data_IF_929940460476
#
_entry.id   IF_929940460476
#
_cell.length_a   1.000
_cell.length_b   1.000
_cell.length_c   1.000
_cell.angle_alpha   90.00
_cell.angle_beta   90.00
_cell.angle_gamma   90.00
#
_symmetry.space_group_name_H-M   'P 1'
#
loop_
_entity.id
_entity.type
_entity.pdbx_description
1 polymer ?
#
# COMPACT_ATOMS: atom_id res chain seq x y z
N UNK A 1 -0.38 -8.39 15.28
CA UNK A 1 -1.41 -8.45 15.15
C UNK A 1 -1.78 -9.76 14.33
N UNK A 2 -3.31 -10.44 14.24
CA UNK A 2 -3.66 -11.26 14.09
C UNK A 2 -3.90 -11.01 12.78
N UNK A 3 -3.54 -11.92 11.34
CA UNK A 3 -3.75 -11.49 10.15
C UNK A 3 -4.73 -12.31 9.37
N UNK A 4 -5.87 -11.60 9.05
CA UNK A 4 -6.98 -12.27 8.28
C UNK A 4 -6.18 -11.83 6.67
N UNK A 5 -6.71 -13.77 6.00
CA UNK A 5 -6.44 -13.44 4.35
C UNK A 5 -7.51 -12.84 3.79
N UNK A 6 -7.01 -12.19 2.81
CA UNK A 6 -7.85 -11.33 1.81
C UNK A 6 -7.83 -11.82 -0.06
N UNK A 7 -8.29 -11.59 -1.01
CA UNK A 7 -8.20 -11.60 -2.41
C UNK A 7 -8.83 -10.24 -2.66
N UNK A 8 -7.97 -9.85 -3.61
CA UNK A 8 -7.80 -8.67 -4.53
C UNK A 8 -7.65 -8.95 -6.05
N UNK A 9 -8.55 -8.28 -6.91
CA UNK A 9 -7.52 -8.30 -8.18
C UNK A 9 -6.42 -7.61 -8.34
N UNK A 10 -6.04 -7.59 -9.22
CA UNK A 10 -4.89 -6.57 -9.68
C UNK A 10 -4.55 -7.04 -11.40
N UNK A 11 -3.60 -6.08 -11.67
CA UNK A 11 -3.41 -5.96 -12.90
C UNK A 11 -2.27 -7.03 -13.45
N UNK A 12 -2.08 -7.88 -14.30
CA UNK A 12 -0.95 -8.92 -14.42
C UNK A 12 0.64 -8.59 -14.50
N UNK A 13 0.29 -7.32 -15.14
CA UNK A 13 2.10 -6.48 -15.39
C UNK A 13 2.22 -5.73 -13.25
N UNK A 14 1.32 -5.33 -12.80
CA UNK A 14 1.81 -5.81 -11.71
C UNK A 14 1.98 -6.58 -10.84
N UNK A 15 1.66 -7.54 -10.75
CA UNK A 15 2.06 -8.73 -10.18
C UNK A 15 3.17 -9.39 -10.76
N UNK A 16 3.08 -9.43 -11.64
CA UNK A 16 4.76 -10.02 -12.51
C UNK A 16 5.89 -8.83 -12.00
N UNK A 17 5.61 -7.41 -12.13
CA UNK A 17 6.67 -6.90 -11.57
C UNK A 17 7.29 -7.19 -9.77
N UNK A 18 5.55 -7.16 -9.83
CA UNK A 18 5.75 -7.61 -7.67
C UNK A 18 6.74 -8.96 -7.28
N UNK A 19 6.28 -9.75 -8.19
CA UNK A 19 7.19 -10.94 -8.11
C UNK A 19 9.11 -10.62 -8.71
N UNK A 20 9.09 -10.12 -9.79
CA UNK A 20 10.35 -9.69 -9.85
C UNK A 20 11.43 -8.88 -8.72
N UNK A 21 10.38 -7.89 -8.20
CA UNK A 21 11.25 -6.99 -7.23
C UNK A 21 11.67 -7.93 -5.45
N UNK A 22 10.63 -9.12 -5.64
CA UNK A 22 10.47 -9.95 -4.51
C UNK A 22 11.89 -10.93 -4.53
N UNK A 23 11.80 -10.99 -6.00
CA UNK A 23 13.19 -11.84 -6.20
C UNK A 23 14.99 -11.16 -6.39
N UNK A 24 14.47 -9.87 -7.06
CA UNK A 24 15.47 -9.33 -6.94
C UNK A 24 16.25 -8.65 -5.29
N UNK A 25 15.38 -8.23 -4.56
CA UNK A 25 15.43 -8.15 -3.60
C UNK A 25 15.86 -9.19 -2.68
N UNK A 26 15.62 -10.36 -2.69
CA UNK A 26 16.07 -11.64 -1.86
C UNK A 26 17.81 -11.84 -2.61
N UNK A 27 17.98 -11.92 -3.49
CA UNK A 27 19.26 -12.01 -4.22
C UNK A 27 20.23 -11.30 -3.57
N UNK A 28 19.65 -9.39 -3.31
CA UNK A 28 20.85 -8.51 -3.38
C UNK A 28 20.80 -8.54 -1.68
N UNK A 29 19.76 -8.55 -0.92
CA UNK A 29 20.06 -8.21 0.51
C UNK A 29 19.92 -9.36 1.69
N UNK A 30 19.68 -10.41 0.79
CA UNK A 30 19.05 -11.56 1.98
C UNK A 30 17.69 -11.90 2.66
N UNK A 31 17.51 -12.47 3.62
CA UNK A 31 16.29 -12.43 4.05
C UNK A 31 14.76 -12.53 3.30
N UNK A 32 14.23 -13.76 3.20
CA UNK A 32 12.80 -13.84 2.55
C UNK A 32 11.39 -13.19 2.98
N UNK A 33 11.21 -11.94 2.42
CA UNK A 33 9.63 -11.41 2.70
C UNK A 33 8.93 -11.56 1.55
N UNK A 34 7.82 -12.12 2.23
CA UNK A 34 6.62 -12.59 1.34
C UNK A 34 5.70 -11.67 0.41
N UNK A 35 5.47 -11.70 -0.48
CA UNK A 35 4.51 -10.97 -1.39
C UNK A 35 3.79 -10.56 -0.65
N UNK A 36 2.96 -10.90 0.57
CA UNK A 36 1.71 -9.96 1.26
C UNK A 36 2.55 -8.88 2.42
N UNK A 37 3.30 -9.48 2.74
CA UNK A 37 4.24 -8.69 3.57
C UNK A 37 4.56 -7.11 2.44
N UNK A 38 5.01 -7.23 1.25
CA UNK A 38 5.31 -5.97 0.64
C UNK A 38 3.89 -5.05 0.20
N UNK A 39 3.26 -5.95 0.48
CA UNK A 39 1.98 -5.61 -0.20
C UNK A 39 1.10 -4.98 1.05
N UNK A 40 0.99 -5.23 2.18
CA UNK A 40 0.86 -4.59 3.11
C UNK A 40 1.13 -3.77 3.55
N UNK A 41 2.73 -3.67 3.29
CA UNK A 41 3.04 -2.35 3.73
C UNK A 41 2.98 -1.48 2.78
N UNK A 42 3.22 -1.36 1.32
CA UNK A 42 2.70 -0.41 0.38
C UNK A 42 1.72 -0.35 0.46
N UNK A 43 0.26 -0.94 0.84
CA UNK A 43 -1.31 -0.32 1.40
C UNK A 43 -1.16 0.57 2.20
N UNK A 44 -0.81 0.75 3.86
CA UNK A 44 -0.13 1.48 4.51
C UNK A 44 -0.12 3.01 4.33
N UNK A 45 1.44 2.52 3.33
CA UNK A 45 1.70 3.71 3.56
C UNK A 45 0.87 4.55 2.26
N UNK A 46 -0.42 3.87 0.95
CA UNK A 46 -1.16 4.74 0.16
C UNK A 46 -2.05 5.21 1.28
N UNK A 47 -2.85 4.24 1.86
CA UNK A 47 -3.86 4.25 2.84
C UNK A 47 -3.41 5.79 3.94
N UNK A 48 -2.00 6.25 4.35
CA UNK A 48 -1.83 6.83 5.13
C UNK A 48 -2.37 7.92 4.00
N UNK A 49 -1.37 8.40 2.98
CA UNK A 49 -1.85 9.30 2.19
C UNK A 49 -2.85 9.62 1.93
N UNK A 50 -3.93 8.36 1.80
CA UNK A 50 -6.12 9.00 1.23
C UNK A 50 -6.42 9.26 2.70
N UNK A 51 -5.92 8.90 3.63
CA UNK A 51 -6.23 9.51 5.06
C UNK A 51 -6.59 10.82 5.08
N UNK A 52 -4.54 11.38 4.88
CA UNK A 52 -4.79 12.84 4.93
C UNK A 52 -5.50 13.54 4.05
N UNK A 53 -5.75 13.04 2.78
CA UNK A 53 -6.28 13.84 1.41
C UNK A 53 -7.34 13.68 2.23
N UNK A 54 -8.58 13.19 2.67
CA UNK A 54 -9.47 13.23 3.13
C UNK A 54 -9.73 14.18 4.48
N UNK A 55 -9.10 13.93 5.66
CA UNK A 55 -8.64 15.13 6.70
C UNK A 55 -8.46 16.38 6.13
N UNK A 56 -7.80 16.67 5.18
CA UNK A 56 -7.44 17.94 4.88
C UNK A 56 -8.81 18.22 3.98
N UNK A 57 -9.52 17.95 3.22
CA UNK A 57 -10.95 18.38 3.13
C UNK A 57 -11.98 18.37 3.99
N UNK A 58 -11.87 17.66 5.35
CA UNK A 58 -13.06 17.77 6.36
C UNK A 58 -12.66 19.16 7.41
N UNK A 59 -11.20 19.79 7.27
CA UNK A 59 -10.80 20.29 7.92
C UNK A 59 -11.16 21.71 7.51
N UNK A 60 -11.49 21.77 6.02
CA UNK A 60 -11.78 23.00 5.08
C UNK A 60 -13.15 23.22 5.73
N UNK A 61 -13.58 24.10 6.45
CA UNK A 61 -14.63 24.57 7.14
C UNK A 61 -14.51 25.77 6.26
N UNK A 62 -16.08 25.86 4.95
CA UNK A 62 -16.38 26.37 3.97
C UNK A 62 -17.36 27.63 4.52
N UNK A 63 -17.16 27.68 5.72
CA UNK A 63 -17.92 28.86 6.27
C UNK A 63 -17.35 30.33 6.19
N UNK A 64 -16.09 30.67 5.03
CA UNK A 64 -15.75 31.88 4.86
C UNK A 64 -16.70 32.38 3.29
N UNK A 65 -17.90 32.66 3.39
CA UNK A 65 -18.26 33.23 2.40
C UNK A 65 -19.46 34.14 3.36
N UNK A 66 -18.99 35.25 3.52
CA UNK A 66 -20.11 36.13 3.74
C UNK A 66 -19.47 37.95 3.22
#
# INVERSE_FOLDING_TARGET
MLKTPATFTIERGLLERLDNYVRKRERLFGGRRSKSSIVEEGLENILYRLEREISGLEGRDISVIR
#
